data_IF_348396043655
#
_entry.id   IF_348396043655
#
_cell.length_a   1.000
_cell.length_b   1.000
_cell.length_c   1.000
_cell.angle_alpha   90.00
_cell.angle_beta   90.00
_cell.angle_gamma   90.00
#
_symmetry.space_group_name_H-M   'P 1'
#
loop_
_entity.id
_entity.type
_entity.pdbx_description
1 polymer ?
#
# COMPACT_ATOMS: atom_id res chain seq x y z
N UNK A 1 6.80 -7.32 -1.52
CA UNK A 1 8.27 -7.20 -1.41
C UNK A 1 8.70 -6.81 -0.33
N UNK A 2 9.38 -8.44 0.49
CA UNK A 2 9.77 -8.61 1.80
C UNK A 2 11.11 -8.60 1.60
N UNK A 3 11.51 -7.49 2.03
CA UNK A 3 13.02 -7.08 2.35
C UNK A 3 13.33 -6.77 3.70
N UNK A 4 15.00 -6.96 3.56
CA UNK A 4 15.09 -6.94 5.38
C UNK A 4 15.18 -5.60 6.54
N UNK A 5 15.14 -4.67 5.39
CA UNK A 5 14.58 -3.41 6.11
C UNK A 5 13.42 -3.11 6.66
N UNK A 6 12.47 -4.14 6.16
CA UNK A 6 11.03 -4.08 6.74
C UNK A 6 11.29 -4.99 8.13
N UNK A 7 11.88 -6.14 8.17
CA UNK A 7 12.23 -7.29 9.20
C UNK A 7 12.65 -6.41 9.89
N UNK A 8 13.86 -5.70 9.76
CA UNK A 8 14.84 -5.50 10.83
C UNK A 8 13.99 -4.09 11.68
N UNK A 9 13.08 -3.36 10.90
CA UNK A 9 12.45 -2.09 11.86
C UNK A 9 11.61 -3.10 12.42
N UNK A 10 10.53 -3.52 11.81
CA UNK A 10 9.49 -4.34 12.90
C UNK A 10 9.64 -5.67 13.40
N UNK A 11 11.35 -6.12 13.37
CA UNK A 11 11.21 -7.50 14.17
C UNK A 11 10.47 -8.60 13.89
N UNK A 12 10.59 -8.73 12.23
CA UNK A 12 9.38 -9.73 11.70
C UNK A 12 10.44 -10.76 10.37
N UNK A 13 10.38 -11.98 10.80
CA UNK A 13 10.80 -13.03 9.81
C UNK A 13 10.12 -12.55 8.40
N UNK A 14 10.87 -12.96 7.25
CA UNK A 14 9.83 -12.84 5.79
C UNK A 14 8.81 -12.66 5.54
N UNK A 15 8.38 -13.99 6.13
CA UNK A 15 6.32 -14.47 5.96
C UNK A 15 5.77 -13.51 6.71
N UNK A 16 6.06 -12.74 7.42
CA UNK A 16 4.93 -11.72 8.11
C UNK A 16 5.68 -10.53 7.68
N UNK A 17 6.16 -10.23 6.89
CA UNK A 17 6.33 -9.02 6.43
C UNK A 17 5.62 -7.93 5.17
N UNK A 18 4.81 -8.73 5.00
CA UNK A 18 3.55 -8.03 4.30
C UNK A 18 3.24 -6.36 4.77
N UNK A 19 2.79 -6.50 5.68
CA UNK A 19 2.15 -5.58 6.60
C UNK A 19 3.11 -4.09 6.29
N UNK A 20 4.07 -4.60 7.00
CA UNK A 20 5.54 -3.19 6.82
C UNK A 20 5.21 -3.06 4.97
N UNK A 21 6.04 -3.87 4.12
CA UNK A 21 5.85 -3.39 2.67
C UNK A 21 4.69 -3.05 2.56
N UNK A 22 3.53 -3.16 2.56
CA UNK A 22 2.55 -2.43 2.75
C UNK A 22 2.32 -0.97 2.82
N UNK A 23 2.63 -0.98 4.04
CA UNK A 23 2.92 0.65 4.73
C UNK A 23 4.14 1.68 3.98
N UNK A 24 5.24 0.84 3.46
CA UNK A 24 6.68 1.79 3.05
C UNK A 24 5.54 1.97 1.22
N UNK A 25 4.84 1.07 0.85
CA UNK A 25 4.40 1.15 -0.40
C UNK A 25 3.16 2.30 -0.30
N UNK A 26 2.54 2.54 0.49
CA UNK A 26 1.58 3.42 0.65
C UNK A 26 2.24 5.04 0.79
N UNK A 27 3.00 5.06 1.59
CA UNK A 27 3.85 6.27 1.82
C UNK A 27 4.82 6.87 0.79
N UNK A 28 5.67 6.05 -0.12
CA UNK A 28 6.19 5.99 -1.64
C UNK A 28 5.24 6.37 -2.36
N UNK A 29 3.87 5.96 -2.39
CA UNK A 29 2.88 6.47 -3.39
C UNK A 29 2.84 7.65 -3.46
N UNK A 30 2.29 8.01 -1.97
CA UNK A 30 2.51 9.72 -1.36
C UNK A 30 3.19 10.51 -1.84
N UNK A 31 4.15 10.07 -1.82
CA UNK A 31 5.46 10.72 -2.20
C UNK A 31 5.89 10.73 -3.49
N UNK A 32 4.87 10.18 -4.41
CA UNK A 32 5.08 10.45 -6.20
C UNK A 32 5.76 9.34 -6.37
N UNK A 33 6.01 8.13 -6.27
CA UNK A 33 6.37 7.27 -7.01
C UNK A 33 5.42 6.58 -7.50
N UNK A 34 5.64 5.99 -9.22
CA UNK A 34 5.07 5.79 -10.14
C UNK A 34 5.02 4.45 -10.67
N UNK A 35 6.11 3.55 -9.95
CA UNK A 35 6.64 1.94 -10.26
C UNK A 35 6.94 1.35 -9.03
N UNK A 36 6.15 0.06 -8.94
CA UNK A 36 6.47 -0.50 -7.93
C UNK A 36 6.57 -1.89 -8.54
N UNK A 37 7.64 -3.01 -7.42
CA UNK A 37 8.62 -4.00 -8.09
C UNK A 37 7.52 -4.73 -6.85
N UNK A 38 6.66 -5.86 -6.35
CA UNK A 38 6.45 -6.37 -5.25
C UNK A 38 5.87 -7.79 -5.80
N UNK A 39 5.92 -8.81 -4.71
CA UNK A 39 5.81 -10.50 -4.60
C UNK A 39 3.71 -10.19 -4.45
N UNK A 40 3.42 -9.29 -3.57
CA UNK A 40 2.07 -9.59 -3.25
C UNK A 40 1.39 -8.19 -4.33
N UNK A 41 0.93 -8.76 -5.39
CA UNK A 41 0.77 -7.92 -6.75
C UNK A 41 -0.93 -7.02 -6.12
N UNK A 42 -2.23 -8.29 -5.37
CA UNK A 42 -3.47 -7.66 -5.28
C UNK A 42 -3.21 -6.78 -4.31
N UNK A 43 -2.58 -7.21 -3.03
CA UNK A 43 -2.72 -6.51 -1.55
C UNK A 43 -1.80 -5.15 -2.27
N UNK A 44 -1.17 -5.00 -2.60
CA UNK A 44 -0.26 -3.72 -3.36
C UNK A 44 -1.22 -2.80 -4.41
N UNK A 45 -1.55 -3.52 -5.38
CA UNK A 45 -3.09 -2.53 -5.86
C UNK A 45 -4.04 -1.66 -5.03
N UNK A 46 -4.55 -2.59 -4.40
CA UNK A 46 -5.51 -1.88 -3.16
C UNK A 46 -5.17 -1.01 -1.97
N UNK A 47 -3.55 -1.14 -1.88
CA UNK A 47 -3.11 0.06 -1.22
C UNK A 47 -2.72 1.14 -1.97
N UNK A 48 -2.26 1.10 -3.30
CA UNK A 48 -2.56 2.19 -4.36
C UNK A 48 -3.45 2.87 -4.71
N UNK A 49 -4.80 1.96 -5.09
CA UNK A 49 -6.03 2.42 -4.84
C UNK A 49 -6.81 3.24 -3.31
N UNK A 50 -6.01 2.99 -2.78
CA UNK A 50 -6.35 3.40 -1.47
C UNK A 50 -6.03 4.71 -1.59
N UNK A 51 -4.93 4.54 -1.42
CA UNK A 51 -3.72 5.99 -1.94
C UNK A 51 -4.21 7.20 -2.68
N UNK A 52 -4.68 5.94 -3.63
CA UNK A 52 -4.91 7.44 -4.83
C UNK A 52 -6.76 8.26 -4.44
N UNK A 53 -7.43 7.65 -3.86
CA UNK A 53 -8.52 8.20 -3.30
C UNK A 53 -8.42 9.25 -2.20
N UNK A 54 -7.35 8.23 -1.20
CA UNK A 54 -6.83 9.60 0.19
C UNK A 54 -6.87 11.11 -0.51
N UNK A 55 -5.62 10.98 -1.47
CA UNK A 55 -4.86 11.65 -2.26
C UNK A 55 -6.03 12.83 -3.00
N UNK A 56 -7.86 12.27 -3.27
CA UNK A 56 -8.43 13.41 -4.34
C UNK A 56 -8.25 12.85 -5.85
N UNK A 57 -7.25 11.77 -6.10
CA UNK A 57 -6.71 11.51 -7.49
C UNK A 57 -7.81 10.80 -8.35
N UNK A 58 -8.93 9.62 -7.67
CA UNK A 58 -9.60 8.70 -7.58
C UNK A 58 -11.07 8.76 -7.01
N UNK A 59 -12.55 8.93 -6.72
CA UNK A 59 -13.47 8.07 -6.25
C UNK A 59 -13.06 6.89 -5.64
N UNK A 60 -13.56 7.09 -4.52
CA UNK A 60 -14.04 5.26 -4.25
C UNK A 60 -14.18 4.68 -5.38
N UNK A 61 -14.41 3.26 -5.27
CA UNK A 61 -15.34 2.53 -6.10
C UNK A 61 -16.85 2.46 -5.71
N UNK A 62 -17.20 2.83 -4.80
CA UNK A 62 -18.27 2.27 -4.33
C UNK A 62 -18.50 3.73 -2.99
N UNK A 63 -19.32 4.58 -3.77
CA UNK A 63 -19.61 5.02 -2.33
C UNK A 63 -21.43 5.55 -1.62
N UNK A 64 -21.62 4.10 -1.20
CA UNK A 64 -22.72 4.04 -0.69
C UNK A 64 -23.28 4.83 0.69
N UNK A 65 -22.02 5.86 1.66
CA UNK A 65 -22.30 6.20 2.64
C UNK A 65 -22.43 7.80 2.46
N UNK A 66 -22.62 8.29 1.05
CA UNK A 66 -22.34 9.52 1.00
C UNK A 66 -23.69 9.89 0.08
N UNK A 67 -24.27 9.08 -0.24
CA UNK A 67 -25.73 8.68 -0.74
C UNK A 67 -27.24 9.01 -0.14
N UNK A 68 -26.86 9.26 0.97
CA UNK A 68 -28.05 9.80 2.27
C UNK A 68 -28.04 10.82 3.08
#
# INVERSE_FOLDING_TARGET
>A
SNKDFVGETLDRPVKERVVGTLATTAVSAWLGARVYRVHEVAETRQVLDMVASIAGHRPPAVARRGLA
#
